data_IF_932069898708
#
_entry.id   IF_932069898708
#
_cell.length_a   1.000
_cell.length_b   1.000
_cell.length_c   1.000
_cell.angle_alpha   90.00
_cell.angle_beta   90.00
_cell.angle_gamma   90.00
#
_symmetry.space_group_name_H-M   'P 1'
#
loop_
_entity.id
_entity.type
_entity.pdbx_description
1 polymer ?
#
# COMPACT_ATOMS: atom_id res chain seq x y z
N UNK A 1 8.24 0.96 -10.19
CA UNK A 1 6.75 0.51 -10.82
C UNK A 1 6.40 0.69 -9.50
N UNK A 2 4.95 1.26 -9.40
CA UNK A 2 4.21 0.34 -7.75
C UNK A 2 3.54 0.08 -8.50
N UNK A 3 3.38 -0.91 -7.81
CA UNK A 3 2.16 -2.64 -7.74
C UNK A 3 0.83 -1.51 -7.25
N UNK A 4 0.03 -1.27 -8.15
CA UNK A 4 -1.26 -1.19 -7.70
C UNK A 4 -2.11 -2.07 -7.39
N UNK A 5 -2.79 -2.53 -6.59
CA UNK A 5 -3.76 -4.14 -6.14
C UNK A 5 -4.88 -3.05 -6.15
N UNK A 6 -5.87 -4.12 -6.72
CA UNK A 6 -7.07 -3.13 -7.59
C UNK A 6 -7.80 -4.14 -6.45
N UNK A 7 -8.30 -3.35 -5.28
CA UNK A 7 -9.02 -3.23 -3.82
C UNK A 7 -10.53 -4.34 -4.65
N UNK A 8 -10.88 -4.24 -4.96
CA UNK A 8 -12.19 -5.01 -5.54
C UNK A 8 -12.06 -6.46 -5.82
N UNK A 9 -11.14 -6.46 -6.80
CA UNK A 9 -10.48 -7.98 -7.51
C UNK A 9 -9.85 -8.86 -5.52
N UNK A 10 -9.14 -7.91 -4.57
CA UNK A 10 -8.63 -8.89 -3.64
C UNK A 10 -9.92 -8.98 -2.39
N UNK A 11 -10.71 -8.36 -2.39
CA UNK A 11 -12.00 -8.54 -1.88
C UNK A 11 -12.63 -9.47 -2.29
N UNK A 12 -12.77 -9.56 -4.14
CA UNK A 12 -13.23 -10.70 -4.49
C UNK A 12 -12.59 -12.03 -4.12
N UNK A 13 -11.18 -12.04 -3.91
CA UNK A 13 -10.49 -13.22 -4.16
C UNK A 13 -10.57 -13.99 -2.35
N UNK A 14 -10.69 -13.19 -1.71
CA UNK A 14 -10.61 -13.21 -0.16
C UNK A 14 -12.02 -14.01 -0.24
N UNK A 15 -13.53 -13.09 -1.08
CA UNK A 15 -14.72 -13.95 -0.61
C UNK A 15 -14.69 -15.17 -1.64
N UNK A 16 -14.25 -15.50 -2.42
CA UNK A 16 -14.26 -16.81 -2.96
C UNK A 16 -12.90 -18.02 -2.29
N UNK A 17 -11.61 -17.49 -1.71
CA UNK A 17 -11.36 -18.50 -0.84
C UNK A 17 -12.01 -18.88 0.57
N UNK A 18 -12.75 -17.93 1.33
CA UNK A 18 -13.51 -18.04 2.31
C UNK A 18 -14.87 -18.98 1.98
N UNK A 19 -15.69 -18.91 0.66
CA UNK A 19 -16.38 -19.78 0.29
C UNK A 19 -15.62 -21.53 -0.16
N UNK A 20 -14.73 -21.49 -0.74
CA UNK A 20 -13.95 -22.69 -0.84
C UNK A 20 -13.86 -23.59 0.20
N UNK A 21 -13.70 -22.28 1.55
CA UNK A 21 -12.97 -22.99 3.02
C UNK A 21 -14.35 -23.55 3.45
N UNK A 22 -15.50 -22.87 3.19
CA UNK A 22 -16.75 -23.41 3.79
C UNK A 22 -17.72 -22.69 2.92
N UNK A 23 -18.27 -24.03 2.17
CA UNK A 23 -19.18 -24.29 1.24
C UNK A 23 -20.42 -23.54 1.95
N UNK A 24 -21.38 -23.10 0.85
CA UNK A 24 -22.45 -22.72 1.41
C UNK A 24 -22.38 -21.35 2.09
N UNK A 25 -21.30 -20.92 2.85
CA UNK A 25 -21.25 -19.82 3.48
C UNK A 25 -22.19 -18.74 3.08
N UNK A 26 -23.41 -17.97 4.34
CA UNK A 26 -23.70 -16.38 3.60
C UNK A 26 -23.17 -15.48 4.59
N UNK A 27 -22.24 -14.63 3.52
CA UNK A 27 -21.48 -13.28 4.22
C UNK A 27 -22.63 -12.54 4.45
N UNK A 28 -22.46 -11.88 5.77
CA UNK A 28 -23.75 -10.88 6.06
C UNK A 28 -22.58 -9.52 5.91
N UNK A 29 -23.05 -8.26 6.21
CA UNK A 29 -22.60 -6.92 6.13
C UNK A 29 -21.40 -6.72 7.00
N UNK A 30 -21.07 -7.58 7.93
CA UNK A 30 -20.33 -7.09 9.62
C UNK A 30 -19.09 -7.80 8.70
N UNK A 31 -19.21 -9.26 8.15
CA UNK A 31 -18.29 -9.92 7.61
C UNK A 31 -17.61 -9.47 6.34
N UNK A 32 -18.71 -8.96 5.50
CA UNK A 32 -18.17 -8.37 4.36
C UNK A 32 -17.13 -6.74 4.56
N UNK A 33 -17.52 -6.10 5.64
CA UNK A 33 -16.86 -5.01 6.19
C UNK A 33 -15.56 -5.26 6.18
N UNK A 34 -14.83 -5.99 7.40
CA UNK A 34 -14.19 -7.29 7.63
C UNK A 34 -13.05 -7.48 6.87
N UNK A 35 -13.91 -8.01 5.44
CA UNK A 35 -12.98 -8.76 4.32
C UNK A 35 -12.72 -7.09 3.64
N UNK A 36 -13.20 -6.48 3.18
CA UNK A 36 -13.19 -5.13 2.59
C UNK A 36 -12.18 -4.19 3.48
N UNK A 37 -11.87 -3.85 4.77
CA UNK A 37 -10.62 -3.59 5.72
C UNK A 37 -9.84 -4.36 5.62
N UNK A 38 -9.66 -5.50 5.44
CA UNK A 38 -8.39 -6.57 5.53
C UNK A 38 -7.96 -6.01 3.87
N UNK A 39 -8.50 -6.23 2.70
CA UNK A 39 -8.52 -5.49 1.66
C UNK A 39 -7.65 -4.58 1.30
N UNK A 40 -8.13 -3.27 2.14
CA UNK A 40 -7.56 -1.94 2.69
C UNK A 40 -6.09 -2.36 2.32
N UNK A 41 -5.76 -2.65 4.33
CA UNK A 41 -5.08 -2.75 4.78
C UNK A 41 -3.87 -4.00 3.94
N UNK A 42 -3.94 -4.52 3.01
CA UNK A 42 -3.01 -5.39 2.06
C UNK A 42 -2.81 -4.03 1.23
N UNK A 43 -3.97 -3.04 0.47
CA UNK A 43 -3.22 -2.12 -1.04
C UNK A 43 -2.83 -1.79 0.11
N UNK A 44 -2.79 -0.86 1.10
CA UNK A 44 -1.85 -0.10 1.59
C UNK A 44 -0.60 -0.69 2.00
N UNK A 45 -0.53 -1.60 1.88
CA UNK A 45 1.27 -1.87 2.24
C UNK A 45 1.83 -2.10 0.88
N UNK A 46 1.02 -2.34 -0.36
CA UNK A 46 1.84 -2.58 -1.53
C UNK A 46 1.92 -1.01 -2.26
N UNK A 47 1.10 0.21 -1.81
CA UNK A 47 0.90 1.38 -2.19
C UNK A 47 2.00 2.02 -1.75
N UNK A 48 2.99 1.66 -0.98
CA UNK A 48 3.88 2.54 -0.18
C UNK A 48 4.88 3.08 -1.28
N UNK A 49 4.66 4.48 -1.53
CA UNK A 49 5.58 5.22 -2.27
C UNK A 49 7.00 5.24 -2.00
N UNK A 50 7.77 4.89 -2.85
CA UNK A 50 9.18 5.12 -2.61
C UNK A 50 9.40 6.58 -2.02
N UNK A 51 9.52 6.44 -0.75
CA UNK A 51 9.71 7.99 -0.08
C UNK A 51 11.51 8.55 -0.69
N UNK A 52 11.81 7.65 -1.04
CA UNK A 52 13.22 7.86 -1.78
C UNK A 52 12.80 8.32 -3.10
N UNK A 53 12.01 8.81 -3.76
CA UNK A 53 12.23 8.70 -5.14
C UNK A 53 12.76 10.82 -5.11
N UNK A 54 12.45 10.99 -4.34
CA UNK A 54 12.48 13.07 -4.03
C UNK A 54 13.52 12.92 -3.17
N UNK A 55 14.83 13.69 -3.52
CA UNK A 55 15.84 14.79 -2.13
C UNK A 55 15.17 15.13 -1.59
N UNK A 56 14.05 15.61 -2.14
CA UNK A 56 13.15 17.21 -1.28
C UNK A 56 12.08 16.81 -0.03
N UNK A 57 12.74 15.59 0.09
CA UNK A 57 11.42 15.01 1.27
C UNK A 57 12.40 15.23 2.61
N UNK A 58 12.44 16.40 2.74
CA UNK A 58 13.50 17.17 3.93
C UNK A 58 13.46 16.87 5.40
N UNK A 59 12.86 16.16 5.98
CA UNK A 59 12.42 15.57 7.36
C UNK A 59 12.53 14.23 7.29
N UNK A 60 13.10 13.73 6.52
CA UNK A 60 12.86 12.24 6.58
C UNK A 60 14.45 11.92 5.88
N UNK A 61 15.13 12.75 5.26
CA UNK A 61 16.55 12.57 4.88
C UNK A 61 16.92 11.24 3.65
N UNK A 62 16.01 12.01 2.66
CA UNK A 62 15.74 11.35 1.17
C UNK A 62 16.54 9.95 1.20
N UNK A 63 16.65 9.20 1.13
CA UNK A 63 17.07 7.64 1.15
C UNK A 63 17.63 7.12 -0.65
N UNK A 64 18.02 8.24 -1.67
CA UNK A 64 18.68 7.82 -1.92
C UNK A 64 20.22 8.64 -1.87
N UNK A 65 21.29 7.58 -2.63
CA UNK A 65 22.74 8.03 -1.56
C UNK A 65 23.15 9.37 -2.17
N UNK A 66 22.62 9.50 -3.39
CA UNK A 66 22.63 10.62 -4.65
C UNK A 66 22.08 12.33 -3.59
N UNK A 67 20.86 11.75 -2.48
CA UNK A 67 20.67 12.70 -1.75
C UNK A 67 21.57 13.70 -0.88
N UNK A 68 22.98 12.63 -0.48
CA UNK A 68 23.81 12.95 0.48
C UNK A 68 24.16 14.54 -0.03
N UNK A 69 24.10 14.91 -0.81
CA UNK A 69 24.59 16.28 -1.63
C UNK A 69 23.85 17.79 -1.02
N UNK A 70 22.15 17.29 -0.60
CA UNK A 70 21.15 18.28 -0.75
C UNK A 70 21.03 18.70 0.84
N UNK A 71 22.45 18.71 1.70
CA UNK A 71 22.05 19.15 2.58
C UNK A 71 21.92 20.39 2.98
N UNK A 72 21.00 20.62 4.01
CA UNK A 72 20.12 22.24 4.00
C UNK A 72 21.96 23.10 4.57
N UNK A 73 22.24 24.03 3.41
CA UNK A 73 23.69 25.02 3.48
C UNK A 73 23.76 25.08 2.22
N UNK A 74 23.79 24.35 1.39
CA UNK A 74 24.67 24.28 0.09
C UNK A 74 23.98 25.02 -1.44
N UNK A 75 24.07 26.27 -1.76
CA UNK A 75 23.56 26.83 -2.65
C UNK A 75 24.08 26.17 -4.03
N UNK A 76 23.11 25.47 -5.01
CA UNK A 76 23.36 25.12 -6.01
C UNK A 76 23.14 26.83 -6.91
N UNK A 77 23.90 26.89 -7.93
CA UNK A 77 23.92 28.44 -8.45
C UNK A 77 22.92 28.33 -9.58
#
# INVERSE_FOLDING_TARGET
MAIHIKQLGLVSAISLEISNQYSGIKINQTQLGAIVEAANLVCAAFTEKNHCDSCNDKLRGGCLPTCAFYQKGVKHD
#
